data_IF_630993952160
#
_entry.id   IF_630993952160
#
_cell.length_a   1.000
_cell.length_b   1.000
_cell.length_c   1.000
_cell.angle_alpha   90.00
_cell.angle_beta   90.00
_cell.angle_gamma   90.00
#
_symmetry.space_group_name_H-M   'P 1'
#
loop_
_entity.id
_entity.type
_entity.pdbx_description
1 polymer ?
#
# COMPACT_ATOMS: atom_id res chain seq x y z
N UNK A 1 -43.98 -40.12 56.10
CA UNK A 1 -43.86 -38.75 54.93
C UNK A 1 -42.86 -38.97 54.06
N UNK A 2 -41.72 -39.73 54.47
CA UNK A 2 -40.57 -39.20 53.42
C UNK A 2 -40.55 -40.00 51.85
N UNK A 3 -41.74 -41.04 51.76
CA UNK A 3 -41.91 -42.15 51.00
C UNK A 3 -42.92 -40.91 49.64
N UNK A 4 -43.92 -40.07 50.52
CA UNK A 4 -45.10 -39.75 49.67
C UNK A 4 -44.49 -38.40 49.26
N UNK A 5 -43.51 -37.68 49.31
CA UNK A 5 -43.13 -36.37 48.54
C UNK A 5 -41.98 -36.56 48.08
N UNK A 6 -41.50 -38.13 47.69
CA UNK A 6 -40.39 -38.64 46.29
C UNK A 6 -41.48 -38.84 45.29
N UNK A 7 -42.82 -39.40 45.47
CA UNK A 7 -43.70 -40.12 44.51
C UNK A 7 -44.35 -38.79 43.90
N UNK A 8 -44.63 -37.81 44.81
CA UNK A 8 -45.20 -36.76 44.66
C UNK A 8 -43.92 -35.62 43.29
N UNK A 9 -42.64 -35.70 44.05
CA UNK A 9 -41.91 -35.37 43.03
C UNK A 9 -41.64 -35.41 41.70
N UNK A 10 -41.49 -36.85 41.93
CA UNK A 10 -41.36 -37.89 40.52
C UNK A 10 -42.71 -37.77 39.34
N UNK A 11 -44.20 -37.83 40.12
CA UNK A 11 -44.91 -37.36 39.07
C UNK A 11 -45.18 -35.43 38.60
N UNK A 12 -44.95 -34.64 39.38
CA UNK A 12 -44.37 -33.84 38.86
C UNK A 12 -43.13 -33.28 38.14
N UNK A 13 -41.86 -34.21 37.76
CA UNK A 13 -41.16 -34.46 37.36
C UNK A 13 -41.43 -34.96 35.46
N UNK A 14 -42.94 -35.85 35.78
CA UNK A 14 -43.22 -36.74 35.19
C UNK A 14 -43.89 -35.51 33.82
N UNK A 15 -44.75 -34.88 34.51
CA UNK A 15 -45.72 -33.75 33.84
C UNK A 15 -45.07 -32.75 33.17
N UNK A 16 -43.50 -32.35 33.38
CA UNK A 16 -42.82 -31.13 32.58
C UNK A 16 -42.54 -31.97 31.40
N UNK A 17 -42.30 -33.20 30.97
CA UNK A 17 -41.84 -33.89 29.73
C UNK A 17 -42.68 -33.99 28.58
N UNK A 18 -44.21 -33.51 29.03
CA UNK A 18 -45.13 -33.95 28.30
C UNK A 18 -45.35 -32.21 27.22
N UNK A 19 -44.98 -31.10 27.79
CA UNK A 19 -44.72 -29.89 26.78
C UNK A 19 -44.25 -30.05 25.38
N UNK A 20 -44.18 -31.70 24.72
CA UNK A 20 -44.48 -31.32 23.16
C UNK A 20 -45.53 -30.24 22.67
N UNK A 21 -44.69 -29.01 22.95
CA UNK A 21 -45.72 -28.03 21.72
C UNK A 21 -45.97 -28.89 20.30
N UNK A 22 -47.09 -29.35 20.16
CA UNK A 22 -47.56 -29.75 19.02
C UNK A 22 -47.52 -28.61 18.14
N UNK A 23 -46.19 -28.10 17.55
CA UNK A 23 -46.10 -26.91 16.75
C UNK A 23 -47.13 -27.46 15.30
N UNK A 24 -48.14 -26.54 15.51
CA UNK A 24 -49.37 -26.55 14.43
C UNK A 24 -48.78 -26.39 13.21
N UNK A 25 -47.34 -26.58 12.72
CA UNK A 25 -47.12 -26.37 11.20
C UNK A 25 -47.76 -24.96 10.48
N UNK A 26 -48.45 -23.70 11.36
CA UNK A 26 -49.26 -22.70 10.41
C UNK A 26 -48.30 -21.76 10.09
N UNK A 27 -47.44 -22.14 9.86
CA UNK A 27 -45.80 -20.94 9.57
C UNK A 27 -46.37 -21.18 7.77
N UNK A 28 -46.86 -19.91 7.38
CA UNK A 28 -47.16 -19.42 5.64
C UNK A 28 -45.60 -19.59 5.51
N UNK A 29 -44.69 -20.42 5.14
CA UNK A 29 -43.21 -20.46 4.33
C UNK A 29 -43.63 -19.63 3.59
N UNK A 30 -42.87 -18.90 3.24
CA UNK A 30 -42.65 -17.53 1.95
C UNK A 30 -41.85 -18.35 1.15
N UNK A 31 -41.90 -18.80 0.31
CA UNK A 31 -40.26 -18.95 -1.05
C UNK A 31 -39.28 -17.43 -1.28
N UNK A 32 -38.08 -17.70 -0.94
CA UNK A 32 -37.52 -17.20 -1.38
C UNK A 32 -36.58 -17.43 -2.68
N UNK A 33 -37.01 -16.36 -3.65
CA UNK A 33 -35.55 -16.34 -4.31
C UNK A 33 -34.49 -16.32 -4.54
N UNK A 34 -33.68 -17.38 -3.41
CA UNK A 34 -32.05 -17.31 -3.54
C UNK A 34 -31.57 -17.54 -4.36
N UNK A 35 -29.77 -16.86 -4.38
CA UNK A 35 -29.24 -17.20 -4.84
C UNK A 35 -28.60 -18.85 -5.10
N UNK A 36 -28.70 -18.94 -6.01
CA UNK A 36 -28.18 -20.46 -5.97
C UNK A 36 -26.85 -21.08 -5.70
N UNK A 37 -26.46 -21.47 -4.47
CA UNK A 37 -25.34 -21.90 -4.27
C UNK A 37 -24.70 -20.62 -3.27
N UNK A 38 -25.30 -19.65 -3.27
CA UNK A 38 -25.01 -18.58 -2.85
C UNK A 38 -23.65 -17.74 -3.77
N UNK A 39 -23.57 -18.55 -5.00
CA UNK A 39 -22.26 -17.93 -5.81
C UNK A 39 -22.69 -17.14 -6.99
N UNK A 40 -21.76 -15.93 -6.14
CA UNK A 40 -21.60 -14.87 -7.67
C UNK A 40 -19.99 -15.14 -8.43
N UNK A 41 -20.75 -14.93 -10.11
CA UNK A 41 -19.57 -15.02 -10.77
C UNK A 41 -19.25 -13.55 -11.37
N UNK A 42 -17.95 -13.02 -12.01
CA UNK A 42 -17.62 -12.08 -12.70
C UNK A 42 -17.56 -11.10 -11.38
N UNK A 43 -16.96 -11.41 -10.59
CA UNK A 43 -16.62 -10.37 -9.35
C UNK A 43 -15.33 -10.80 -8.54
N UNK A 44 -14.15 -10.51 -9.02
CA UNK A 44 -13.17 -11.12 -8.08
C UNK A 44 -13.02 -10.87 -6.44
N UNK A 45 -12.22 -11.72 -5.84
CA UNK A 45 -11.67 -10.92 -4.44
C UNK A 45 -10.81 -9.79 -4.97
N UNK A 46 -10.43 -9.04 -5.64
CA UNK A 46 -10.00 -7.75 -5.43
C UNK A 46 -9.22 -7.83 -6.83
N UNK A 47 -9.43 -6.12 -6.92
CA UNK A 47 -9.69 -5.00 -8.60
C UNK A 47 -7.97 -4.52 -8.01
N UNK A 48 -7.24 -3.96 -8.92
CA UNK A 48 -6.32 -2.93 -8.63
C UNK A 48 -6.22 -2.35 -10.04
N UNK A 49 -6.85 -0.78 -9.66
CA UNK A 49 -7.22 -0.06 -10.52
C UNK A 49 -6.59 1.25 -10.41
N UNK A 50 -5.69 1.59 -11.73
CA UNK A 50 -4.88 3.33 -11.21
C UNK A 50 -6.08 4.31 -11.30
N UNK A 51 -5.62 5.37 -10.36
CA UNK A 51 -6.47 6.43 -10.15
C UNK A 51 -7.37 7.43 -11.67
N UNK A 52 -8.10 7.51 -11.80
CA UNK A 52 -8.95 7.73 -12.95
C UNK A 52 -9.12 7.08 -13.86
N UNK A 53 -9.04 5.82 -14.05
CA UNK A 53 -9.92 4.64 -14.60
C UNK A 53 -10.89 4.26 -14.03
N UNK A 54 -11.78 3.89 -15.18
CA UNK A 54 -13.12 3.40 -14.77
C UNK A 54 -13.11 1.57 -14.45
N UNK A 55 -13.46 1.31 -13.52
CA UNK A 55 -13.65 -0.03 -13.66
C UNK A 55 -14.64 -0.60 -13.25
N UNK A 56 -15.86 -1.02 -14.19
CA UNK A 56 -17.08 -2.18 -14.26
C UNK A 56 -16.95 -3.57 -13.48
N UNK A 57 -18.03 -3.11 -12.66
CA UNK A 57 -17.89 -5.04 -11.94
C UNK A 57 -19.83 -5.02 -13.02
N UNK A 58 -19.47 -6.40 -13.13
CA UNK A 58 -20.93 -6.90 -13.43
C UNK A 58 -20.74 -8.45 -12.73
N UNK A 59 -21.04 -8.28 -11.54
CA UNK A 59 -21.69 -9.63 -10.73
C UNK A 59 -22.90 -10.63 -11.91
N UNK A 60 -22.79 -11.75 -12.06
CA UNK A 60 -23.38 -12.91 -12.68
C UNK A 60 -23.96 -13.80 -11.12
N UNK A 61 -24.94 -14.14 -11.72
CA UNK A 61 -25.63 -15.53 -10.32
C UNK A 61 -26.65 -15.73 -11.23
N UNK A 62 -27.75 -17.14 -10.43
CA UNK A 62 -28.87 -17.92 -10.65
C UNK A 62 -29.62 -18.28 -9.80
N UNK A 63 -31.05 -17.26 -10.06
CA UNK A 63 -32.06 -17.74 -8.75
C UNK A 63 -32.25 -19.01 -8.38
N UNK A 64 -33.25 -19.56 -7.56
CA UNK A 64 -33.49 -20.77 -7.62
C UNK A 64 -34.69 -21.29 -8.12
N UNK A 65 -35.54 -20.03 -7.82
CA UNK A 65 -37.11 -20.09 -8.54
C UNK A 65 -37.20 -19.60 -9.57
N UNK A 66 -37.44 -17.78 -9.08
CA UNK A 66 -37.72 -17.47 -10.47
C UNK A 66 -36.45 -16.81 -11.31
N UNK A 67 -36.21 -17.74 -12.39
CA UNK A 67 -35.12 -17.48 -12.85
C UNK A 67 -35.42 -15.91 -14.33
N UNK A 68 -36.63 -16.10 -14.36
CA UNK A 68 -36.44 -14.96 -16.03
C UNK A 68 -37.34 -13.42 -15.39
N UNK A 69 -38.00 -13.25 -14.29
CA UNK A 69 -38.35 -12.45 -14.06
C UNK A 69 -38.22 -11.93 -12.21
N UNK A 70 -37.56 -12.31 -11.66
CA UNK A 70 -36.91 -11.94 -10.04
C UNK A 70 -37.67 -10.77 -9.93
N UNK A 71 -38.49 -10.50 -8.50
CA UNK A 71 -38.84 -9.50 -8.22
C UNK A 71 -37.93 -8.87 -6.88
N UNK A 72 -36.67 -8.23 -7.39
CA UNK A 72 -35.54 -7.91 -6.80
C UNK A 72 -35.22 -6.86 -6.82
N UNK A 73 -34.42 -5.89 -5.90
CA UNK A 73 -33.54 -4.69 -6.59
C UNK A 73 -32.21 -4.87 -6.33
N UNK A 74 -31.02 -4.21 -6.59
CA UNK A 74 -30.10 -4.31 -6.43
C UNK A 74 -29.34 -2.88 -5.66
N UNK A 75 -28.06 -3.37 -4.82
CA UNK A 75 -27.62 -2.39 -3.95
C UNK A 75 -25.94 -2.19 -3.83
N UNK A 76 -25.15 -1.38 -3.97
CA UNK A 76 -23.98 -1.52 -4.05
C UNK A 76 -23.83 -0.57 -2.73
N UNK A 77 -22.25 -1.14 -1.85
CA UNK A 77 -21.73 -0.04 -1.03
C UNK A 77 -20.26 -0.10 -1.36
N UNK A 78 -20.20 1.03 -0.90
CA UNK A 78 -18.47 1.02 -0.43
C UNK A 78 -18.30 1.63 0.54
N UNK A 79 -17.13 0.95 1.40
CA UNK A 79 -16.89 1.10 2.55
C UNK A 79 -17.86 1.37 3.80
N UNK A 80 -19.02 0.55 3.32
CA UNK A 80 -20.16 0.20 4.25
C UNK A 80 -21.12 0.84 3.87
N UNK A 81 -20.81 2.19 3.04
CA UNK A 81 -21.87 3.53 2.83
C UNK A 81 -22.54 3.01 1.81
N UNK A 82 -23.84 3.23 1.24
CA UNK A 82 -24.62 2.35 0.00
C UNK A 82 -24.08 4.02 -0.65
N UNK A 83 -23.92 3.68 -2.47
CA UNK A 83 -24.10 4.40 -3.25
C UNK A 83 -25.22 4.42 -4.04
N UNK A 84 -25.52 6.20 -4.38
CA UNK A 84 -26.90 6.69 -4.99
C UNK A 84 -26.54 6.56 -5.88
N UNK A 85 -27.94 5.67 -6.60
CA UNK A 85 -28.06 5.89 -7.47
C UNK A 85 -27.38 4.56 -8.44
N UNK A 86 -26.63 3.79 -7.65
CA UNK A 86 -26.01 2.27 -8.01
C UNK A 86 -26.88 1.50 -7.26
N UNK A 87 -28.43 1.41 -8.34
CA UNK A 87 -29.25 0.55 -8.28
C UNK A 87 -29.40 -0.60 -9.45
N UNK A 88 -28.65 -0.96 -10.30
CA UNK A 88 -27.99 -1.72 -11.60
C UNK A 88 -26.94 -2.71 -10.79
N UNK A 89 -27.59 -4.00 -11.83
CA UNK A 89 -26.42 -5.26 -11.31
C UNK A 89 -25.32 -4.82 -11.89
N UNK A 90 -24.94 -4.17 -12.64
CA UNK A 90 -23.61 -3.92 -13.48
C UNK A 90 -23.40 -2.02 -12.76
N UNK A 91 -22.29 -1.40 -12.61
CA UNK A 91 -22.08 -0.53 -11.91
C UNK A 91 -20.20 0.04 -12.11
N UNK A 92 -20.03 0.86 -12.50
CA UNK A 92 -18.88 1.65 -12.75
C UNK A 92 -18.79 2.15 -11.82
N UNK A 93 -17.38 1.97 -11.35
CA UNK A 93 -16.77 3.24 -10.32
C UNK A 93 -15.43 3.99 -11.10
N UNK A 94 -15.66 5.13 -10.70
CA UNK A 94 -14.45 6.23 -10.87
C UNK A 94 -13.67 6.49 -9.47
N UNK A 95 -12.59 6.59 -9.67
CA UNK A 95 -11.45 7.10 -8.15
C UNK A 95 -10.64 8.26 -8.47
N UNK A 96 -10.80 9.73 -7.84
CA UNK A 96 -9.89 10.73 -8.00
C UNK A 96 -9.22 10.35 -7.19
N UNK A 97 -8.48 9.99 -6.01
CA UNK A 97 -7.56 9.59 -5.53
C UNK A 97 -7.13 8.03 -4.73
N UNK A 98 -5.96 7.62 -4.38
CA UNK A 98 -5.71 6.33 -4.28
C UNK A 98 -6.28 6.45 -2.95
N UNK A 99 -6.04 4.74 -2.74
CA UNK A 99 -6.67 3.51 -2.07
C UNK A 99 -7.20 2.91 -1.69
N UNK A 100 -7.63 2.47 -0.62
CA UNK A 100 -8.30 0.34 -0.77
C UNK A 100 -9.74 0.67 -0.27
N UNK A 101 -10.85 0.38 -0.96
CA UNK A 101 -11.93 0.60 -0.86
C UNK A 101 -12.81 -1.17 -0.69
N UNK A 102 -13.31 -1.11 0.27
CA UNK A 102 -14.24 -2.43 0.48
C UNK A 102 -15.28 -1.94 -0.22
N UNK A 103 -15.58 -2.88 -1.57
CA UNK A 103 -17.28 -2.79 -2.56
C UNK A 103 -18.27 -4.03 -1.89
N UNK A 104 -19.34 -3.75 -2.04
CA UNK A 104 -20.37 -4.66 -1.97
C UNK A 104 -20.78 -4.82 -2.29
N UNK A 105 -21.72 -6.20 -2.94
CA UNK A 105 -22.55 -5.85 -4.26
C UNK A 105 -23.92 -6.66 -3.53
N UNK A 106 -25.50 -6.26 -3.76
CA UNK A 106 -26.37 -6.55 -3.04
C UNK A 106 -28.01 -7.27 -3.97
N UNK A 107 -28.20 -8.36 -3.77
CA UNK A 107 -29.33 -8.27 -4.55
C UNK A 107 -30.23 -8.79 -3.40
N UNK A 108 -31.77 -8.26 -3.48
CA UNK A 108 -32.09 -7.85 -2.25
C UNK A 108 -33.72 -8.43 -2.75
N UNK A 109 -34.40 -9.47 -1.85
CA UNK A 109 -35.52 -9.98 -2.45
C UNK A 109 -36.77 -8.95 -1.55
N UNK A 110 -37.53 -8.32 -2.82
CA UNK A 110 -38.52 -6.86 -2.21
C UNK A 110 -39.62 -7.68 -1.40
N UNK A 111 -39.66 -9.19 -1.75
CA UNK A 111 -41.01 -9.37 -1.03
C UNK A 111 -40.57 -9.79 0.42
N UNK A 112 -39.39 -10.17 0.96
CA UNK A 112 -39.00 -10.89 2.37
C UNK A 112 -37.72 -9.46 2.70
N UNK A 113 -37.45 -8.51 2.34
CA UNK A 113 -36.11 -7.50 2.40
C UNK A 113 -34.33 -8.75 2.20
N UNK A 114 -34.85 -10.09 2.30
CA UNK A 114 -33.57 -11.06 2.63
C UNK A 114 -32.31 -10.26 1.31
N UNK A 115 -31.11 -10.19 2.24
CA UNK A 115 -30.23 -9.85 1.24
C UNK A 115 -29.02 -10.82 1.03
N UNK A 116 -28.82 -11.19 -0.06
CA UNK A 116 -27.90 -12.21 -0.74
C UNK A 116 -26.78 -11.25 -1.54
N UNK A 117 -25.30 -11.11 -1.39
CA UNK A 117 -24.62 -10.66 -1.93
C UNK A 117 -22.80 -11.11 -2.02
N UNK A 118 -22.17 -10.23 -2.68
CA UNK A 118 -20.78 -10.51 -2.49
C UNK A 118 -19.67 -9.40 -2.35
N UNK A 119 -18.79 -9.26 -1.85
CA UNK A 119 -17.61 -8.89 -1.71
C UNK A 119 -16.49 -8.53 -2.21
N UNK A 120 -15.80 -7.14 -2.63
CA UNK A 120 -14.34 -7.64 -3.25
C UNK A 120 -13.76 -6.26 -2.77
N UNK A 121 -12.44 -6.01 -2.77
CA UNK A 121 -11.60 -4.92 -2.61
C UNK A 121 -11.16 -4.46 -3.69
N UNK A 122 -11.18 -2.62 -3.98
CA UNK A 122 -10.75 -2.08 -4.77
C UNK A 122 -9.74 -1.56 -4.71
N UNK A 123 -8.33 -2.29 -5.06
CA UNK A 123 -7.03 -1.01 -4.41
C UNK A 123 -6.95 0.09 -5.68
N UNK A 124 -6.85 1.21 -5.55
CA UNK A 124 -6.73 2.21 -6.07
C UNK A 124 -5.26 2.69 -6.25
N UNK A 125 -4.54 2.12 -7.63
CA UNK A 125 -3.64 2.64 -7.56
C UNK A 125 -3.34 3.98 -8.28
N UNK A 126 -1.72 4.93 -7.28
CA UNK A 126 -1.68 6.36 -7.92
C UNK A 126 -1.41 6.05 -9.41
N UNK A 127 -1.57 7.05 -10.11
CA UNK A 127 -1.01 7.30 -11.15
C UNK A 127 0.70 6.83 -11.20
N UNK A 128 1.53 7.21 -9.78
CA UNK A 128 2.62 6.98 -10.03
C UNK A 128 3.30 5.98 -9.12
N UNK A 129 3.09 4.87 -9.18
CA UNK A 129 3.30 3.94 -8.87
C UNK A 129 3.74 2.69 -9.37
N UNK A 130 3.63 3.19 -10.78
CA UNK A 130 4.24 2.09 -11.65
C UNK A 130 4.99 2.99 -13.02
N UNK A 131 6.60 3.25 -13.25
CA UNK A 131 6.69 4.11 -14.21
C UNK A 131 8.16 4.64 -14.09
N UNK A 132 9.01 5.62 -14.85
CA UNK A 132 9.83 6.04 -14.80
C UNK A 132 9.81 7.89 -14.36
N UNK A 133 10.55 8.22 -13.10
CA UNK A 133 10.38 9.19 -12.90
C UNK A 133 11.65 10.01 -13.33
N UNK A 134 11.65 10.81 -13.80
CA UNK A 134 12.86 12.06 -15.07
C UNK A 134 12.86 13.16 -14.59
N UNK A 135 13.85 13.19 -13.93
CA UNK A 135 14.59 14.83 -12.92
C UNK A 135 15.00 15.52 -14.46
N UNK A 136 14.54 16.87 -14.76
CA UNK A 136 15.35 17.28 -14.94
C UNK A 136 15.71 19.13 -15.20
N UNK A 137 15.87 19.75 -15.30
CA UNK A 137 16.08 21.20 -15.36
C UNK A 137 15.46 22.50 -16.02
N UNK A 138 15.01 23.47 -15.83
CA UNK A 138 14.06 24.26 -16.15
C UNK A 138 15.27 25.31 -16.74
N UNK A 139 14.87 26.19 -17.60
CA UNK A 139 15.62 27.62 -17.69
C UNK A 139 16.09 28.09 -16.91
N UNK A 140 15.01 28.49 -16.31
CA UNK A 140 15.25 29.46 -14.51
C UNK A 140 15.83 28.66 -13.16
N UNK A 141 16.36 27.14 -13.62
CA UNK A 141 17.04 26.96 -12.89
C UNK A 141 16.52 25.75 -11.82
N UNK A 142 15.09 25.78 -11.99
CA UNK A 142 14.28 25.37 -11.30
C UNK A 142 14.06 23.65 -11.60
N UNK A 143 13.95 23.04 -10.79
CA UNK A 143 13.42 21.27 -10.97
C UNK A 143 12.58 21.22 -11.96
N UNK A 144 12.47 20.10 -13.05
CA UNK A 144 11.07 19.45 -13.09
C UNK A 144 11.12 18.06 -13.13
N UNK A 145 10.10 18.04 -12.64
CA UNK A 145 9.73 16.58 -12.54
C UNK A 145 8.24 15.94 -13.63
N UNK A 146 9.30 15.31 -14.21
CA UNK A 146 8.42 13.96 -15.37
C UNK A 146 7.93 12.73 -14.91
N UNK A 147 6.95 12.28 -15.60
CA UNK A 147 6.67 10.74 -15.23
C UNK A 147 6.02 10.18 -16.12
N UNK A 148 6.42 9.04 -16.53
CA UNK A 148 6.17 8.12 -17.80
C UNK A 148 5.73 6.96 -17.21
N UNK A 149 4.59 6.64 -17.67
CA UNK A 149 4.31 5.30 -17.37
C UNK A 149 4.07 4.30 -18.66
N UNK A 150 4.50 2.81 -18.23
CA UNK A 150 4.63 1.77 -19.05
C UNK A 150 2.51 1.50 -19.41
N UNK A 151 2.56 1.15 -20.59
CA UNK A 151 1.26 1.43 -21.38
C UNK A 151 1.55 0.07 -22.26
N UNK A 152 0.74 -1.01 -21.85
CA UNK A 152 0.08 -2.09 -22.94
C UNK A 152 -0.73 -1.48 -24.10
N UNK A 153 0.18 -2.38 -25.66
CA UNK A 153 -1.09 -2.02 -26.49
C UNK A 153 -1.02 -2.94 -27.27
N UNK A 154 -1.99 -3.88 -27.56
CA UNK A 154 -2.18 -5.21 -28.57
C UNK A 154 -2.13 -5.08 -29.37
N UNK A 155 -1.64 -5.42 -30.26
CA UNK A 155 -1.22 -5.16 -32.17
C UNK A 155 -1.93 -7.02 -32.92
N UNK A 156 -2.48 -7.07 -33.81
CA UNK A 156 -2.64 -8.17 -34.30
C UNK A 156 -1.89 -8.03 -35.74
N UNK A 157 -0.52 -8.98 -35.84
CA UNK A 157 0.10 -9.04 -37.26
C UNK A 157 -0.51 -10.33 -37.91
N UNK A 158 -0.45 -10.47 -39.37
CA UNK A 158 -0.37 -11.77 -39.84
C UNK A 158 1.17 -11.99 -40.26
N UNK A 159 1.31 -13.26 -39.52
CA UNK A 159 2.68 -14.10 -39.90
C UNK A 159 2.24 -15.44 -40.68
N UNK A 160 2.41 -15.79 -41.70
CA UNK A 160 2.05 -16.95 -42.69
C UNK A 160 0.72 -17.22 -43.07
N UNK A 161 -0.14 -16.18 -43.43
CA UNK A 161 -1.22 -15.62 -43.52
C UNK A 161 -2.17 -16.48 -42.18
N UNK A 162 -1.57 -16.73 -40.97
CA UNK A 162 -2.30 -15.95 -39.77
C UNK A 162 -2.71 -15.25 -39.02
N UNK A 163 -3.16 -14.70 -38.47
CA UNK A 163 -3.56 -13.75 -37.60
C UNK A 163 -2.90 -14.33 -36.09
N UNK A 164 -1.81 -13.46 -35.60
CA UNK A 164 -1.39 -13.45 -34.41
C UNK A 164 -1.46 -12.19 -33.34
N UNK A 165 -2.25 -12.32 -31.81
CA UNK A 165 -1.82 -10.92 -31.35
C UNK A 165 -0.96 -10.75 -30.55
N UNK A 166 -0.41 -9.76 -30.57
CA UNK A 166 0.90 -9.68 -29.32
C UNK A 166 0.97 -8.39 -29.08
N UNK A 167 1.13 -8.96 -27.07
CA UNK A 167 1.23 -7.33 -26.35
C UNK A 167 2.47 -6.50 -26.80
N UNK A 168 2.79 -5.14 -26.84
CA UNK A 168 3.88 -4.21 -26.58
C UNK A 168 3.46 -3.41 -25.83
N UNK A 169 4.63 -3.05 -25.20
CA UNK A 169 4.59 -1.77 -23.66
C UNK A 169 5.33 -0.80 -24.91
N UNK A 170 4.31 0.27 -24.17
CA UNK A 170 4.39 1.64 -25.13
C UNK A 170 4.73 2.50 -23.56
N UNK A 171 5.54 3.69 -23.81
CA UNK A 171 5.43 4.24 -22.75
C UNK A 171 5.50 5.80 -23.39
N UNK A 172 3.94 6.22 -22.37
CA UNK A 172 3.66 7.43 -22.08
C UNK A 172 4.01 8.69 -21.68
N UNK A 173 4.18 9.68 -21.57
CA UNK A 173 4.61 10.85 -21.02
C UNK A 173 3.19 11.00 -20.31
N UNK A 174 2.93 10.75 -18.60
CA UNK A 174 1.55 10.93 -18.44
C UNK A 174 1.47 12.18 -17.57
N UNK A 175 2.40 12.71 -16.97
CA UNK A 175 2.40 14.15 -17.09
C UNK A 175 3.61 14.81 -16.96
N UNK A 176 3.90 15.97 -17.74
CA UNK A 176 5.30 16.87 -17.64
C UNK A 176 5.02 18.26 -16.56
N UNK A 177 6.08 17.98 -15.65
CA UNK A 177 6.29 18.99 -14.86
C UNK A 177 5.38 19.33 -13.71
N UNK A 178 4.87 18.02 -13.05
CA UNK A 178 3.94 17.53 -12.01
C UNK A 178 4.14 18.51 -11.06
N UNK A 179 5.07 18.82 -10.34
CA UNK A 179 5.59 20.09 -9.47
C UNK A 179 6.38 21.03 -9.72
N UNK A 180 5.40 22.26 -9.87
CA UNK A 180 6.11 23.70 -10.06
C UNK A 180 6.88 24.59 -8.88
N UNK A 181 6.32 23.97 -7.76
CA UNK A 181 7.11 24.40 -6.65
C UNK A 181 8.82 23.98 -6.08
N UNK A 182 9.04 22.77 -7.22
CA UNK A 182 10.70 22.28 -6.89
C UNK A 182 12.10 23.08 -6.60
N UNK A 183 12.48 22.32 -5.88
CA UNK A 183 13.54 22.88 -5.75
C UNK A 183 14.83 23.90 -6.54
N UNK A 184 15.36 24.69 -6.96
CA UNK A 184 16.41 25.04 -8.00
C UNK A 184 17.38 24.01 -7.69
N UNK A 185 18.42 23.96 -9.13
CA UNK A 185 20.07 23.62 -9.33
C UNK A 185 19.52 22.14 -9.23
N UNK A 186 18.61 21.05 -9.57
CA UNK A 186 18.49 19.67 -9.32
C UNK A 186 20.22 19.27 -9.27
N UNK A 187 19.99 18.10 -8.72
CA UNK A 187 21.55 17.61 -8.86
C UNK A 187 21.17 15.81 -8.72
N UNK A 188 20.06 15.45 -8.53
CA UNK A 188 19.81 14.03 -8.61
C UNK A 188 18.51 14.72 -7.78
N UNK A 189 18.19 12.61 -7.22
CA UNK A 189 16.68 12.42 -6.85
C UNK A 189 17.19 10.80 -6.47
N UNK A 190 16.73 10.36 -5.15
CA UNK A 190 16.52 9.34 -4.47
C UNK A 190 15.01 8.65 -4.54
N UNK A 191 14.76 7.47 -4.87
CA UNK A 191 13.57 6.70 -4.33
C UNK A 191 13.28 5.80 -3.35
N UNK A 192 12.91 6.51 -2.09
CA UNK A 192 12.38 5.31 -1.48
C UNK A 192 10.97 4.50 -1.58
N UNK A 193 11.24 3.38 -1.72
CA UNK A 193 9.85 2.59 -1.79
C UNK A 193 9.69 1.46 -0.27
N UNK A 194 8.66 1.97 -0.22
CA UNK A 194 8.29 1.23 1.21
C UNK A 194 7.77 -0.48 0.66
N UNK A 195 7.36 -1.30 2.06
CA UNK A 195 7.67 -2.70 1.47
C UNK A 195 5.95 -2.80 1.29
N UNK A 196 5.65 -3.03 0.12
CA UNK A 196 4.15 -2.88 0.04
C UNK A 196 3.56 -4.45 -0.03
N UNK A 197 4.11 -5.58 0.03
CA UNK A 197 3.77 -6.77 0.02
C UNK A 197 3.38 -7.48 1.76
N UNK A 198 4.35 -6.81 2.57
CA UNK A 198 4.54 -7.08 3.84
C UNK A 198 3.35 -6.81 4.85
N UNK A 199 3.20 -5.27 4.58
CA UNK A 199 2.21 -4.43 5.68
C UNK A 199 0.68 -4.55 5.13
N UNK A 200 0.56 -5.18 3.31
CA UNK A 200 -0.97 -4.68 3.37
C UNK A 200 -1.59 -5.79 4.00
N UNK A 201 -0.91 -6.63 4.73
CA UNK A 201 -2.01 -7.53 5.02
C UNK A 201 -1.91 -6.93 6.44
N UNK A 202 -1.48 -6.25 7.03
CA UNK A 202 -2.02 -5.45 8.50
C UNK A 202 -2.40 -4.59 7.97
N UNK A 203 -2.55 -3.47 7.07
CA UNK A 203 -3.54 -2.52 6.94
C UNK A 203 -2.54 -1.00 7.31
N UNK A 204 -1.51 -1.14 7.31
CA UNK A 204 -0.40 0.06 7.11
C UNK A 204 -0.46 0.22 5.71
N UNK A 205 -0.56 1.59 5.49
CA UNK A 205 -0.40 2.19 4.16
C UNK A 205 0.72 2.37 3.84
N UNK A 206 1.06 1.90 3.08
CA UNK A 206 2.62 2.80 2.08
C UNK A 206 3.02 3.91 1.65
N UNK A 207 4.01 4.55 2.32
CA UNK A 207 4.43 5.63 1.88
C UNK A 207 5.78 5.46 0.90
N UNK A 208 5.93 5.78 -0.38
CA UNK A 208 6.57 5.79 -1.14
C UNK A 208 7.11 7.36 -1.03
N UNK A 209 8.31 7.50 -1.20
CA UNK A 209 8.65 9.13 -0.83
C UNK A 209 10.04 9.19 -2.02
N UNK A 210 9.91 10.33 -2.61
CA UNK A 210 10.83 10.72 -3.75
C UNK A 210 11.56 11.91 -3.03
N UNK A 211 13.05 11.80 -3.12
CA UNK A 211 13.86 12.93 -2.68
C UNK A 211 14.51 13.53 -3.90
N UNK A 212 13.82 14.93 -4.12
CA UNK A 212 14.55 15.56 -5.28
C UNK A 212 15.89 16.40 -4.48
N UNK A 213 16.91 16.31 -5.14
CA UNK A 213 18.07 17.22 -4.67
C UNK A 213 18.51 17.98 -5.18
N UNK A 214 18.09 19.20 -4.96
CA UNK A 214 18.79 20.78 -5.25
C UNK A 214 19.89 21.70 -4.05
N UNK A 215 19.05 23.06 -4.67
CA UNK A 215 19.99 23.99 -3.75
C UNK A 215 19.19 23.87 -2.03
N UNK A 216 17.77 23.24 -1.98
CA UNK A 216 17.36 22.75 -0.97
C UNK A 216 16.90 21.06 -1.40
N UNK A 217 17.10 19.93 -0.43
CA UNK A 217 16.59 18.28 -0.74
C UNK A 217 14.89 18.42 -0.26
N UNK A 218 13.97 18.45 -1.12
CA UNK A 218 12.48 18.62 -1.08
C UNK A 218 12.54 16.98 -0.91
N UNK A 219 11.43 16.32 -0.10
CA UNK A 219 10.78 15.16 -0.32
C UNK A 219 9.36 15.13 -0.60
N UNK A 220 9.27 14.05 -1.18
CA UNK A 220 7.28 14.72 -1.74
C UNK A 220 6.83 12.69 -1.63
N UNK A 221 5.34 13.17 -1.68
CA UNK A 221 4.59 11.80 -1.74
C UNK A 221 4.86 11.35 -2.85
N UNK A 222 5.41 9.87 -3.16
CA UNK A 222 5.67 8.83 -4.04
C UNK A 222 4.26 8.97 -4.79
N UNK A 223 3.25 8.67 -3.69
CA UNK A 223 1.79 8.62 -4.72
C UNK A 223 1.03 9.53 -5.30
N UNK A 224 1.16 10.79 -4.87
CA UNK A 224 1.12 12.35 -5.61
C UNK A 224 1.94 13.63 -6.15
N UNK A 225 3.39 13.04 -5.97
CA UNK A 225 4.00 14.33 -6.04
C UNK A 225 4.07 15.37 -5.51
N UNK A 226 3.61 15.58 -4.53
CA UNK A 226 3.56 16.23 -3.89
C UNK A 226 4.29 16.79 -2.67
N UNK A 227 4.67 18.13 -2.03
CA UNK A 227 5.61 18.51 -1.34
C UNK A 227 5.13 18.39 0.15
N UNK A 228 6.11 17.44 0.80
CA UNK A 228 5.86 16.67 2.44
C UNK A 228 6.56 17.86 2.86
N UNK A 229 7.91 17.50 2.84
CA UNK A 229 8.68 18.15 3.83
C UNK A 229 10.36 18.78 2.98
N UNK A 230 10.80 19.26 3.97
CA UNK A 230 12.11 19.30 3.54
C UNK A 230 12.99 18.86 4.07
N UNK A 231 14.42 17.86 3.84
CA UNK A 231 15.24 16.94 4.65
C UNK A 231 15.59 17.80 5.65
N UNK A 232 16.18 19.48 5.48
CA UNK A 232 16.64 19.62 6.73
C UNK A 232 15.21 20.27 7.71
N UNK A 233 14.20 20.25 7.27
CA UNK A 233 13.27 20.50 8.29
C UNK A 233 12.70 19.41 9.25
N UNK A 234 13.06 17.85 9.07
CA UNK A 234 13.04 17.28 9.63
C UNK A 234 14.24 16.94 10.78
N UNK A 235 15.01 17.54 10.82
CA UNK A 235 15.82 18.17 12.35
C UNK A 235 15.15 18.95 13.06
N UNK A 236 14.17 19.19 13.12
CA UNK A 236 13.56 20.15 14.09
C UNK A 236 14.29 21.57 14.24
N UNK A 237 14.29 21.65 15.35
CA UNK A 237 15.00 22.69 16.45
C UNK A 237 16.33 22.42 16.47
N UNK A 238 17.13 21.54 16.00
CA UNK A 238 18.27 20.61 16.48
C UNK A 238 19.12 20.22 15.69
N UNK A 239 18.90 20.88 14.14
CA UNK A 239 20.05 21.01 12.96
C UNK A 239 21.09 21.30 13.27
N UNK A 240 22.08 20.10 13.37
CA UNK A 240 23.30 20.61 13.75
C UNK A 240 23.94 21.81 12.51
N UNK A 241 24.88 22.77 13.11
CA UNK A 241 25.29 24.23 12.32
C UNK A 241 26.19 24.02 11.47
N UNK A 242 25.74 24.58 10.21
CA UNK A 242 26.40 23.94 9.09
C UNK A 242 25.82 23.00 8.39
N UNK A 243 24.87 21.87 8.38
CA UNK A 243 24.51 21.14 8.12
C UNK A 243 24.35 21.19 6.43
N UNK A 244 24.79 20.46 5.90
CA UNK A 244 24.68 20.47 4.20
C UNK A 244 24.21 18.98 3.07
N UNK A 245 23.48 18.52 3.24
CA UNK A 245 22.85 17.23 2.64
C UNK A 245 24.01 17.07 1.66
N UNK A 246 24.98 15.62 1.53
CA UNK A 246 25.41 14.94 0.29
C UNK A 246 24.66 13.75 -0.36
N UNK A 247 24.71 12.86 0.18
CA UNK A 247 23.44 11.55 0.18
C UNK A 247 22.33 11.20 1.06
N UNK A 248 21.58 10.51 0.54
CA UNK A 248 20.54 9.93 1.45
C UNK A 248 20.40 8.68 1.02
N UNK A 249 20.03 7.83 1.99
CA UNK A 249 19.57 6.12 1.85
C UNK A 249 18.49 6.24 2.74
N UNK A 250 17.73 5.00 2.49
CA UNK A 250 16.26 4.43 3.37
C UNK A 250 16.67 2.91 3.40
N UNK A 251 16.18 2.76 4.50
CA UNK A 251 15.32 1.75 4.94
C UNK A 251 13.65 1.68 5.08
N UNK A 252 12.61 0.35 5.14
CA UNK A 252 11.72 0.72 5.74
C UNK A 252 11.64 1.63 6.98
N UNK A 253 12.64 1.12 7.89
CA UNK A 253 12.52 1.83 9.14
C UNK A 253 13.01 3.11 9.65
N UNK A 254 14.18 3.91 8.61
CA UNK A 254 14.80 4.21 8.95
C UNK A 254 15.67 5.21 7.47
N UNK A 255 15.57 6.55 8.03
CA UNK A 255 16.09 7.39 6.74
C UNK A 255 17.60 7.86 7.29
N UNK A 256 18.78 7.60 6.38
CA UNK A 256 19.88 8.52 6.55
C UNK A 256 20.34 9.37 5.70
N UNK A 257 21.06 10.28 6.41
CA UNK A 257 21.61 11.48 5.38
C UNK A 257 22.64 11.75 5.76
N UNK A 258 23.77 11.59 4.91
CA UNK A 258 25.01 12.44 4.55
C UNK A 258 25.33 13.65 4.56
N UNK A 259 25.74 14.19 5.26
CA UNK A 259 26.56 15.74 5.34
C UNK A 259 27.91 16.21 4.14
N UNK A 260 28.04 16.89 3.51
CA UNK A 260 29.17 17.58 2.81
C UNK A 260 30.24 16.89 3.63
N UNK A 261 30.25 17.43 4.79
CA UNK A 261 31.51 16.62 5.87
C UNK A 261 31.90 15.82 6.07
N UNK A 262 31.05 14.89 6.02
CA UNK A 262 31.21 13.62 5.88
C UNK A 262 30.17 13.05 7.07
N UNK A 263 29.40 13.64 7.73
CA UNK A 263 29.04 12.51 9.13
C UNK A 263 27.27 12.65 8.68
N UNK A 264 26.78 11.45 9.60
CA UNK A 264 25.64 10.54 8.71
C UNK A 264 24.96 10.84 10.43
N UNK A 265 23.37 11.17 9.73
CA UNK A 265 22.15 11.16 10.51
C UNK A 265 21.25 10.23 10.24
N UNK A 266 20.84 9.57 11.30
CA UNK A 266 19.65 9.34 10.75
C UNK A 266 18.31 9.55 11.49
N UNK A 267 16.80 9.24 10.78
CA UNK A 267 15.98 9.51 11.28
C UNK A 267 15.06 7.77 11.12
N UNK A 268 14.73 7.91 12.57
CA UNK A 268 14.49 5.84 12.80
C UNK A 268 12.71 6.25 12.89
N UNK A 269 12.31 5.58 11.88
CA UNK A 269 10.99 5.25 12.11
C UNK A 269 9.97 4.45 13.50
N UNK A 270 9.29 5.34 14.17
CA UNK A 270 8.47 4.63 15.16
C UNK A 270 7.94 3.42 14.60
N UNK A 271 7.67 2.23 15.36
CA UNK A 271 6.87 1.16 15.06
C UNK A 271 5.49 1.57 14.33
N UNK A 272 5.12 1.19 13.02
CA UNK A 272 3.71 1.42 12.53
C UNK A 272 3.37 3.08 12.33
N UNK A 273 4.27 3.45 12.27
CA UNK A 273 4.26 5.29 11.96
C UNK A 273 4.73 5.78 10.66
N UNK A 274 4.31 6.57 10.40
CA UNK A 274 5.33 7.71 9.13
C UNK A 274 6.33 8.03 9.17
N UNK A 275 7.11 8.51 8.14
CA UNK A 275 8.17 8.63 8.35
C UNK A 275 8.24 10.21 8.76
N UNK A 276 7.41 10.84 8.33
CA UNK A 276 7.17 12.25 9.19
C UNK A 276 7.19 12.43 10.27
N UNK A 277 6.55 11.61 10.98
CA UNK A 277 6.65 11.66 12.93
C UNK A 277 8.02 11.58 13.81
N UNK A 278 8.99 11.35 12.83
CA UNK A 278 10.22 11.02 13.22
C UNK A 278 10.94 12.38 13.16
N UNK A 279 12.38 12.42 13.82
CA UNK A 279 13.58 13.26 13.37
C UNK A 279 14.74 12.59 13.37
N UNK A 280 15.99 13.66 12.52
CA UNK A 280 16.57 13.03 12.12
C UNK A 280 17.91 13.31 13.59
N UNK A 281 18.73 12.39 14.08
CA UNK A 281 19.42 12.90 15.24
C UNK A 281 20.39 14.31 14.66
N UNK A 282 20.21 14.67 15.77
CA UNK A 282 20.98 16.18 16.19
C UNK A 282 22.48 15.94 16.60
N UNK A 283 23.17 14.42 16.94
CA UNK A 283 24.50 14.23 17.05
C UNK A 283 24.85 13.41 15.27
N UNK A 284 25.55 13.23 14.58
CA UNK A 284 26.17 12.21 14.06
C UNK A 284 26.25 10.42 15.18
N UNK A 285 25.53 9.88 13.82
CA UNK A 285 25.96 8.40 14.43
C UNK A 285 27.65 7.77 15.04
N UNK A 286 27.71 6.98 15.53
CA UNK A 286 29.19 6.51 15.78
C UNK A 286 29.84 7.79 15.91
N UNK A 287 29.59 7.79 17.22
CA UNK A 287 30.39 9.21 17.93
C UNK A 287 31.08 10.02 17.13
N UNK A 288 30.63 10.43 15.97
CA UNK A 288 31.58 11.61 14.58
C UNK A 288 32.26 10.52 13.98
N UNK A 289 32.18 9.72 13.57
CA UNK A 289 32.55 8.97 12.57
C UNK A 289 32.84 9.18 11.33
N UNK A 290 33.44 9.88 10.20
CA UNK A 290 33.17 10.48 9.07
C UNK A 290 32.93 9.04 7.83
N UNK A 291 32.30 9.46 7.12
CA UNK A 291 32.02 8.22 5.96
C UNK A 291 32.06 9.59 4.20
N UNK A 292 32.67 8.78 3.22
CA UNK A 292 33.02 8.76 2.15
C UNK A 292 31.82 9.18 1.38
N UNK A 293 30.71 7.75 1.53
CA UNK A 293 29.98 7.57 0.29
C UNK A 293 29.27 6.99 1.41
N UNK A 294 27.53 7.01 1.47
CA UNK A 294 26.34 6.34 1.70
C UNK A 294 25.64 5.66 0.41
N UNK A 295 25.38 4.40 0.10
CA UNK A 295 24.22 3.90 -0.24
C UNK A 295 23.33 3.57 0.08
N UNK A 296 22.25 3.21 -0.92
CA UNK A 296 20.94 2.70 -0.98
C UNK A 296 21.42 1.08 -1.09
N UNK A 297 20.62 -0.02 -0.24
CA UNK A 297 21.37 -1.22 -0.49
C UNK A 297 20.06 -2.16 -1.19
N UNK A 298 20.19 -2.28 -2.10
CA UNK A 298 18.50 -3.00 -2.46
C UNK A 298 18.96 -4.52 -2.81
N UNK A 299 18.55 -5.70 -1.71
CA UNK A 299 18.57 -6.82 -1.94
C UNK A 299 17.52 -7.71 -2.83
N UNK A 300 18.24 -8.12 -4.10
CA UNK A 300 16.88 -9.13 -5.00
C UNK A 300 16.17 -8.56 -5.24
N UNK A 301 15.92 -7.23 -5.88
CA UNK A 301 14.96 -6.40 -6.52
C UNK A 301 13.32 -5.99 -5.62
N UNK A 302 13.81 -6.02 -4.38
CA UNK A 302 12.78 -5.46 -3.15
C UNK A 302 13.39 -4.91 -2.01
N UNK A 303 12.75 -3.93 -1.22
CA UNK A 303 13.36 -3.04 -0.18
C UNK A 303 13.30 -3.41 0.76
N UNK A 304 13.24 -4.94 0.56
CA UNK A 304 13.50 -5.66 1.99
C UNK A 304 14.66 -5.85 2.98
N UNK A 305 15.83 -4.43 2.67
CA UNK A 305 16.93 -4.43 3.15
C UNK A 305 17.00 -3.51 4.14
N UNK A 306 17.22 -4.19 5.43
CA UNK A 306 17.37 -3.94 6.53
C UNK A 306 18.18 -2.40 7.32
N UNK A 307 19.05 -2.83 6.25
CA UNK A 307 20.78 -2.01 6.24
C UNK A 307 21.13 -1.08 5.45
N UNK A 308 21.43 -0.37 5.77
CA UNK A 308 21.88 1.03 4.44
C UNK A 308 23.38 0.95 4.97
N UNK A 309 24.53 0.86 3.32
CA UNK A 309 25.73 0.73 3.20
C UNK A 309 26.45 2.16 3.64
N UNK A 310 27.76 2.08 4.12
CA UNK A 310 28.27 3.29 4.77
C UNK A 310 29.55 2.98 3.74
N UNK A 311 30.52 3.81 3.23
CA UNK A 311 31.92 3.43 3.20
C UNK A 311 33.08 4.39 4.02
N UNK A 312 33.39 4.56 5.32
CA UNK A 312 34.26 4.88 6.09
C UNK A 312 35.87 5.78 5.05
N UNK A 313 35.84 7.01 5.88
CA UNK A 313 37.44 7.19 5.28
C UNK A 313 38.66 6.51 5.20
N UNK A 314 38.45 5.18 5.71
CA UNK A 314 39.74 3.91 5.97
C UNK A 314 39.36 2.62 5.07
N UNK A 315 38.13 3.42 4.40
CA UNK A 315 37.04 2.26 3.26
C UNK A 315 36.85 1.10 3.76
N UNK A 316 36.57 1.23 5.20
CA UNK A 316 35.91 -0.33 5.66
C UNK A 316 34.72 0.15 4.86
N UNK A 317 33.63 -0.95 4.81
CA UNK A 317 32.22 -0.88 4.51
C UNK A 317 31.38 -1.14 5.37
N UNK A 318 30.52 -0.32 6.24
CA UNK A 318 29.74 -0.68 7.29
C UNK A 318 28.31 -0.66 7.34
N UNK A 319 27.37 -1.38 7.71
CA UNK A 319 26.20 -1.54 7.74
C UNK A 319 25.18 -0.73 8.92
N UNK A 320 24.49 0.19 8.25
CA UNK A 320 23.58 1.03 9.11
C UNK A 320 22.22 0.54 9.04
N UNK A 321 22.12 -0.55 10.63
CA UNK A 321 20.45 -0.45 10.57
C UNK A 321 19.81 -0.16 12.05
N UNK A 322 18.47 -0.09 11.72
CA UNK A 322 17.78 0.15 13.24
C UNK A 322 17.99 -0.63 14.11
N UNK A 323 18.40 -0.59 15.41
CA UNK A 323 18.62 -0.76 15.99
C UNK A 323 17.10 -1.38 17.01
N UNK A 324 16.47 -1.24 16.88
CA UNK A 324 14.70 -1.60 17.54
C UNK A 324 14.50 -3.03 16.45
N UNK A 325 15.40 -2.89 15.43
CA UNK A 325 15.12 -4.15 14.51
C UNK A 325 15.91 -5.51 15.42
N UNK A 326 17.35 -5.19 16.13
CA UNK A 326 17.75 -5.61 17.20
C UNK A 326 17.76 -6.16 18.18
N UNK A 327 16.62 -4.72 18.94
CA UNK A 327 16.76 -4.90 20.61
C UNK A 327 14.89 -4.07 20.41
N UNK A 328 14.19 -4.76 21.08
CA UNK A 328 12.33 -3.91 20.68
C UNK A 328 12.71 -2.95 22.04
N UNK A 329 13.56 -2.00 21.95
CA UNK A 329 13.14 -1.01 23.04
C UNK A 329 14.41 -0.02 22.52
N UNK A 330 14.81 0.31 21.68
CA UNK A 330 16.00 1.50 20.67
C UNK A 330 15.08 2.12 19.80
N UNK A 331 14.80 3.09 20.26
CA UNK A 331 14.52 3.84 18.93
C UNK A 331 16.17 5.11 18.32
N UNK A 332 17.46 4.14 18.50
CA UNK A 332 18.56 4.41 17.69
C UNK A 332 19.02 3.32 16.55
N UNK A 333 19.52 4.24 15.77
CA UNK A 333 20.72 2.85 14.66
C UNK A 333 21.79 2.82 15.15
N UNK A 334 22.00 1.86 15.16
CA UNK A 334 23.35 0.89 15.38
C UNK A 334 23.97 0.54 13.85
N UNK A 335 25.24 0.77 14.22
CA UNK A 335 26.13 0.58 13.38
C UNK A 335 27.07 -0.58 13.49
N UNK A 336 27.24 -1.64 12.64
CA UNK A 336 28.38 -3.01 12.49
C UNK A 336 28.65 -3.04 11.35
N UNK A 337 30.17 -3.34 11.90
CA UNK A 337 31.02 -3.14 10.75
C UNK A 337 30.99 -5.17 9.81
N UNK A 338 30.14 -4.47 8.82
CA UNK A 338 30.21 -5.70 7.72
C UNK A 338 31.48 -5.94 7.49
N UNK A 339 32.62 -7.23 7.95
CA UNK A 339 33.50 -7.97 7.11
C UNK A 339 34.37 -6.53 7.00
N UNK A 340 35.53 -6.45 7.21
CA UNK A 340 36.34 -5.46 6.76
C UNK A 340 36.93 -6.67 4.21
N UNK A 341 35.86 -5.98 3.69
CA UNK A 341 36.64 -6.14 2.06
C UNK A 341 37.90 -5.43 2.11
N UNK A 342 38.85 -5.96 1.87
CA UNK A 342 40.55 -4.84 1.25
C UNK A 342 39.89 -4.26 -0.05
N UNK A 343 40.59 -3.19 0.08
CA UNK A 343 40.26 -2.34 -0.97
C UNK A 343 40.24 -2.76 -2.44
N UNK A 344 40.45 -4.20 -2.58
CA UNK A 344 40.71 -3.99 -4.09
C UNK A 344 39.92 -4.76 -4.67
N UNK A 345 38.58 -4.97 -4.11
CA UNK A 345 37.65 -5.72 -4.31
C UNK A 345 36.11 -5.11 -4.71
N UNK A 346 36.02 -3.71 -4.14
CA UNK A 346 34.88 -2.96 -3.83
C UNK A 346 34.43 -1.99 -4.81
N UNK A 347 35.67 -2.09 -5.78
CA UNK A 347 35.42 -1.35 -7.19
C UNK A 347 34.57 -1.91 -8.20
N UNK A 348 34.31 -3.35 -7.76
CA UNK A 348 33.98 -4.24 -9.13
C UNK A 348 32.46 -4.59 -8.36
N UNK A 349 31.39 -3.60 -7.53
CA UNK A 349 29.93 -3.80 -7.49
C UNK A 349 29.72 -2.73 -7.84
N UNK A 350 30.26 -1.27 -8.07
CA UNK A 350 30.13 0.02 -8.57
C UNK A 350 29.47 0.37 -10.03
N UNK A 351 29.35 -1.32 -10.74
CA UNK A 351 29.18 -1.52 -12.73
C UNK A 351 27.77 -1.43 -12.68
#
# INVERSE_FOLDING_TARGET
MKKIFFYACFLASMSCAVSCISDDNNYDYIDVNEIEKNEFKNIASSYNVPVGQELTISPTFEYTIDKENPDVRFEWTMDGKKIEGANKQSHTFSFEESGTHKVSFYVIDNKTGLKFGASTTIKVMSAFQRGWAILGKADDGRAILNFVIPSSISYTTTVNGKETTRDSIVYKAVKLDVNKSLCKNPTGMCLYVGEADYYDSFGIEEYDEIVVKGDQWEELNGNTLEHETFTTEEFGDEMPEGFKPAECAFTYSMKAVRSEDGYIYCNVKPDGSDFHIGTYTSVPINDGMKFKRLFQNYKYGGPYCNTILALSEDNSLMGIADAGYTNSNSEDASISELSRYQSGNVLSLIH
#
